data_IF_781868153915
#
_entry.id   IF_781868153915
#
_cell.length_a   1.000
_cell.length_b   1.000
_cell.length_c   1.000
_cell.angle_alpha   90.00
_cell.angle_beta   90.00
_cell.angle_gamma   90.00
#
_symmetry.space_group_name_H-M   'P 1'
#
loop_
_entity.id
_entity.type
_entity.pdbx_description
1 polymer ?
#
# COMPACT_ATOMS: atom_id res chain seq x y z
N UNK A 1 -14.48 -36.62 0.43
CA UNK A 1 -14.92 -37.79 -0.46
C UNK A 1 -16.89 -37.95 -0.56
N UNK A 2 -17.26 -38.90 -1.45
CA UNK A 2 -18.81 -39.20 -0.47
C UNK A 2 -18.89 -40.66 -0.05
N UNK A 3 -18.33 -41.20 -0.35
CA UNK A 3 -17.63 -42.69 0.40
C UNK A 3 -16.82 -43.14 0.08
N UNK A 4 -15.11 -43.23 0.78
CA UNK A 4 -14.03 -43.52 1.09
C UNK A 4 -14.03 -45.35 1.10
N UNK A 5 -15.16 -46.24 1.45
CA UNK A 5 -14.68 -47.56 0.84
C UNK A 5 -14.98 -48.09 -0.20
N UNK A 6 -16.20 -47.45 -0.79
CA UNK A 6 -16.53 -47.46 -2.10
C UNK A 6 -15.62 -46.96 -3.29
N UNK A 7 -15.02 -46.28 -3.10
CA UNK A 7 -13.34 -45.68 -4.03
C UNK A 7 -12.55 -46.51 -3.53
N UNK A 8 -12.28 -47.38 -2.87
CA UNK A 8 -11.03 -48.14 -2.42
C UNK A 8 -11.43 -49.16 -3.26
N UNK A 9 -12.43 -49.85 -2.99
CA UNK A 9 -13.51 -51.29 -3.96
C UNK A 9 -13.19 -50.84 -5.57
N UNK A 10 -13.41 -49.84 -6.06
CA UNK A 10 -13.16 -49.29 -7.38
C UNK A 10 -11.63 -48.95 -7.40
N UNK A 11 -10.44 -49.42 -6.93
CA UNK A 11 -9.41 -49.21 -7.11
C UNK A 11 -8.88 -47.76 -7.88
N UNK A 12 -10.09 -46.91 -7.15
CA UNK A 12 -9.72 -45.20 -7.37
C UNK A 12 -8.71 -45.13 -5.99
N UNK A 13 -7.26 -44.83 -6.07
CA UNK A 13 -6.61 -44.72 -5.01
C UNK A 13 -6.03 -43.69 -5.84
N UNK A 14 -6.38 -42.84 -6.87
CA UNK A 14 -5.89 -41.66 -7.65
C UNK A 14 -5.62 -40.51 -7.08
N UNK A 15 -4.74 -39.91 -7.01
CA UNK A 15 -4.55 -38.93 -7.15
C UNK A 15 -5.14 -37.45 -8.01
N UNK A 16 -6.14 -37.34 -6.72
CA UNK A 16 -6.99 -36.37 -7.51
C UNK A 16 -6.42 -34.93 -8.60
N UNK A 17 -5.20 -34.69 -7.50
CA UNK A 17 -4.10 -33.62 -8.21
C UNK A 17 -3.55 -33.57 -9.63
N UNK A 18 -3.22 -34.72 -9.85
CA UNK A 18 -2.68 -34.95 -10.91
C UNK A 18 -3.93 -35.32 -12.15
N UNK A 19 -5.19 -35.67 -12.10
CA UNK A 19 -6.06 -35.90 -12.57
C UNK A 19 -7.00 -34.24 -13.32
N UNK A 20 -6.96 -33.56 -11.96
CA UNK A 20 -7.04 -31.88 -12.26
C UNK A 20 -6.17 -31.31 -12.83
N UNK A 21 -4.65 -31.78 -12.84
CA UNK A 21 -4.22 -30.44 -12.85
C UNK A 21 -3.39 -31.06 -14.54
N UNK A 22 -3.49 -32.87 -14.73
CA UNK A 22 -3.27 -33.27 -16.36
C UNK A 22 -5.10 -32.36 -17.45
N UNK A 23 -5.74 -32.31 -16.85
CA UNK A 23 -7.45 -31.93 -17.36
C UNK A 23 -7.18 -30.26 -17.29
N UNK A 24 -6.62 -29.60 -16.47
CA UNK A 24 -6.27 -27.76 -16.77
C UNK A 24 -5.26 -27.38 -17.08
N UNK A 25 -4.94 -28.27 -18.29
CA UNK A 25 -3.85 -27.27 -19.35
C UNK A 25 -4.88 -27.34 -20.70
N UNK A 26 -3.87 -25.86 -21.16
CA UNK A 26 -4.13 -25.48 -22.41
C UNK A 26 -3.03 -26.30 -23.38
N UNK A 27 -3.59 -27.44 -24.32
CA UNK A 27 -2.50 -28.19 -24.92
C UNK A 27 -2.47 -27.33 -26.27
N UNK A 28 -1.56 -27.40 -26.84
CA UNK A 28 -1.26 -26.87 -27.82
C UNK A 28 -1.57 -28.09 -28.73
N UNK A 29 -2.35 -27.77 -30.10
CA UNK A 29 -2.98 -28.43 -30.92
C UNK A 29 -2.20 -28.14 -32.56
N UNK A 30 -1.87 -29.18 -33.25
CA UNK A 30 -0.88 -28.95 -34.52
C UNK A 30 -2.14 -28.22 -35.12
N UNK A 31 -1.71 -27.51 -36.59
CA UNK A 31 -2.31 -27.44 -38.16
C UNK A 31 -3.05 -27.99 -38.71
N UNK A 32 -4.31 -28.06 -39.11
CA UNK A 32 -4.82 -28.87 -39.98
C UNK A 32 -5.02 -27.92 -41.33
N UNK A 33 -3.84 -28.39 -42.00
CA UNK A 33 -3.71 -27.66 -43.42
C UNK A 33 -4.57 -28.29 -44.53
N UNK A 34 -5.68 -27.34 -45.02
CA UNK A 34 -6.43 -27.72 -45.91
C UNK A 34 -6.38 -26.50 -47.28
N UNK A 35 -6.00 -27.00 -48.32
CA UNK A 35 -5.47 -26.52 -49.11
C UNK A 35 -4.43 -24.99 -49.17
N UNK A 36 -4.92 -24.40 -49.07
CA UNK A 36 -3.72 -22.77 -48.65
C UNK A 36 -3.92 -22.95 -47.59
N UNK A 37 -4.93 -22.87 -46.55
CA UNK A 37 -5.58 -22.71 -45.38
C UNK A 37 -4.97 -23.29 -44.17
N UNK A 38 -4.45 -22.47 -43.31
CA UNK A 38 -3.68 -23.49 -42.03
C UNK A 38 -4.66 -23.02 -40.62
N UNK A 39 -5.38 -23.74 -40.38
CA UNK A 39 -6.01 -23.92 -38.94
C UNK A 39 -5.36 -24.69 -37.76
N UNK A 40 -5.13 -23.71 -37.30
CA UNK A 40 -4.77 -23.63 -35.82
C UNK A 40 -5.50 -24.43 -34.80
N UNK A 41 -5.64 -25.53 -34.03
CA UNK A 41 -6.19 -26.36 -33.48
C UNK A 41 -5.54 -26.13 -31.90
N UNK A 42 -6.31 -25.67 -31.02
CA UNK A 42 -5.73 -25.66 -29.73
C UNK A 42 -6.73 -26.09 -28.77
N UNK A 43 -6.56 -27.23 -28.11
CA UNK A 43 -7.40 -27.53 -26.81
C UNK A 43 -7.04 -26.12 -25.65
N UNK A 44 -8.34 -25.69 -25.05
CA UNK A 44 -8.83 -25.01 -24.02
C UNK A 44 -8.70 -26.02 -22.93
N UNK A 45 -8.37 -25.98 -21.77
CA UNK A 45 -8.24 -26.81 -20.85
C UNK A 45 -8.72 -26.23 -19.39
N UNK A 46 -8.82 -24.52 -20.06
CA UNK A 46 -8.88 -23.95 -18.64
C UNK A 46 -10.37 -24.33 -17.92
N UNK A 47 -10.64 -24.56 -16.67
CA UNK A 47 -11.60 -25.04 -15.69
C UNK A 47 -12.50 -22.90 -15.24
N UNK A 48 -13.48 -22.82 -15.84
CA UNK A 48 -14.34 -21.77 -15.47
C UNK A 48 -15.55 -22.05 -14.11
N UNK A 49 -16.08 -23.27 -14.02
CA UNK A 49 -16.88 -23.32 -12.81
C UNK A 49 -16.69 -24.70 -11.80
N UNK A 50 -17.39 -24.87 -11.08
CA UNK A 50 -17.05 -26.29 -10.30
C UNK A 50 -17.53 -27.19 -11.18
N UNK A 51 -18.69 -27.24 -11.69
CA UNK A 51 -19.01 -28.19 -12.93
C UNK A 51 -18.29 -28.62 -13.74
N UNK A 52 -17.02 -27.99 -14.58
CA UNK A 52 -16.23 -28.24 -14.98
C UNK A 52 -15.07 -29.26 -14.31
N UNK A 53 -14.66 -28.89 -13.06
CA UNK A 53 -14.23 -30.00 -12.12
C UNK A 53 -14.94 -31.40 -12.45
N UNK A 54 -15.73 -30.89 -11.86
CA UNK A 54 -16.72 -32.03 -11.52
C UNK A 54 -16.84 -33.31 -13.09
N UNK A 55 -16.58 -32.65 -13.92
CA UNK A 55 -16.20 -33.69 -15.53
C UNK A 55 -15.10 -34.31 -15.66
N UNK A 56 -14.20 -34.03 -15.05
CA UNK A 56 -12.69 -34.49 -15.36
C UNK A 56 -12.80 -35.72 -14.85
N UNK A 57 -12.55 -36.95 -15.99
CA UNK A 57 -11.77 -38.38 -15.76
C UNK A 57 -11.10 -38.72 -15.22
N UNK A 58 -11.35 -39.49 -13.74
CA UNK A 58 -10.36 -39.37 -13.07
C UNK A 58 -10.04 -41.16 -13.61
N UNK A 59 -10.73 -42.05 -13.96
CA UNK A 59 -10.33 -43.40 -14.09
C UNK A 59 -11.38 -44.01 -14.90
N UNK A 60 -10.16 -44.63 -16.10
CA UNK A 60 -11.91 -45.79 -16.78
C UNK A 60 -11.37 -47.34 -16.08
N UNK A 61 -12.67 -47.70 -15.80
CA UNK A 61 -12.86 -49.33 -15.50
C UNK A 61 -12.93 -50.31 -16.60
N UNK A 62 -12.62 -51.35 -16.55
CA UNK A 62 -12.43 -52.53 -17.09
C UNK A 62 -13.70 -52.54 -17.79
N UNK A 63 -14.85 -52.41 -17.42
CA UNK A 63 -16.25 -52.45 -18.11
C UNK A 63 -16.34 -51.11 -18.92
N UNK A 64 -15.55 -50.03 -19.39
CA UNK A 64 -15.22 -49.49 -20.09
C UNK A 64 -15.91 -47.82 -19.52
N UNK A 65 -16.98 -47.92 -18.32
CA UNK A 65 -16.94 -46.78 -17.64
C UNK A 65 -15.96 -45.76 -17.30
N UNK A 66 -16.36 -44.77 -17.63
CA UNK A 66 -15.39 -43.99 -16.56
C UNK A 66 -16.09 -43.33 -15.77
N UNK A 67 -14.96 -43.43 -14.35
CA UNK A 67 -15.09 -42.13 -13.39
C UNK A 67 -14.96 -41.07 -13.61
N UNK A 68 -15.66 -39.96 -13.38
CA UNK A 68 -15.64 -38.28 -12.92
C UNK A 68 -15.08 -38.22 -11.35
N UNK A 69 -15.13 -37.02 -11.16
CA UNK A 69 -14.78 -36.56 -10.07
C UNK A 69 -16.32 -36.37 -9.34
N UNK A 70 -17.34 -36.22 -9.64
CA UNK A 70 -18.76 -35.96 -9.23
C UNK A 70 -18.89 -37.57 -8.96
N UNK A 71 -18.32 -38.43 -9.24
CA UNK A 71 -19.11 -39.53 -8.52
C UNK A 71 -18.58 -40.23 -7.38
N UNK A 72 -17.05 -39.54 -7.07
CA UNK A 72 -15.92 -39.62 -5.88
C UNK A 72 -16.42 -38.90 -4.55
N UNK A 73 -16.28 -37.89 -4.97
CA UNK A 73 -16.16 -36.66 -4.53
C UNK A 73 -17.70 -35.29 -5.08
N UNK A 74 -17.43 -34.50 -3.97
CA UNK A 74 -18.80 -32.80 -3.79
C UNK A 74 -17.62 -32.07 -4.28
N UNK A 75 -17.80 -31.40 -5.55
CA UNK A 75 -17.05 -30.43 -5.07
C UNK A 75 -18.00 -29.23 -5.35
N UNK A 76 -16.99 -28.14 -4.94
CA UNK A 76 -17.91 -27.10 -4.11
C UNK A 76 -16.71 -26.13 -4.48
N UNK A 77 -16.92 -24.42 -4.09
CA UNK A 77 -16.21 -23.67 -3.79
C UNK A 77 -15.65 -23.50 -2.66
N UNK A 78 -14.35 -24.43 -2.16
CA UNK A 78 -13.56 -23.88 -0.90
C UNK A 78 -13.20 -22.53 -0.87
N UNK A 79 -12.90 -22.37 0.02
CA UNK A 79 -12.52 -21.00 0.64
C UNK A 79 -10.39 -20.99 -0.15
N UNK A 80 -10.12 -20.10 -0.45
CA UNK A 80 -8.98 -20.60 -1.30
C UNK A 80 -7.53 -20.50 -0.33
N UNK A 81 -6.46 -21.39 -0.50
CA UNK A 81 -5.57 -21.65 0.42
C UNK A 81 -4.80 -20.65 0.47
N UNK A 82 -4.53 -19.70 1.08
CA UNK A 82 -3.27 -19.00 1.49
C UNK A 82 -2.14 -19.31 1.68
N UNK A 83 -1.28 -19.31 0.89
CA UNK A 83 0.09 -19.42 1.15
C UNK A 83 0.68 -18.31 1.86
N UNK A 84 0.96 -18.03 2.91
CA UNK A 84 1.42 -17.05 4.32
C UNK A 84 0.62 -17.67 5.38
N UNK A 85 -0.16 -18.81 6.05
CA UNK A 85 -1.23 -19.30 6.83
C UNK A 85 -0.25 -19.54 7.87
N UNK A 86 -0.30 -19.39 9.13
CA UNK A 86 0.36 -20.46 10.30
C UNK A 86 -1.22 -21.18 11.11
N UNK A 87 -1.08 -22.56 10.31
CA UNK A 87 -1.98 -23.34 11.08
C UNK A 87 -1.25 -23.80 11.97
N UNK A 88 -2.71 -24.34 12.76
CA UNK A 88 -2.46 -25.35 13.70
C UNK A 88 -3.55 -26.44 13.75
N UNK A 89 -3.61 -27.62 13.59
CA UNK A 89 -4.79 -28.66 13.33
C UNK A 89 -5.60 -28.30 12.23
N UNK A 90 -5.27 -27.58 11.40
CA UNK A 90 -6.09 -27.78 10.35
C UNK A 90 -7.09 -26.82 10.15
N UNK A 91 -6.61 -25.49 11.44
CA UNK A 91 -7.01 -24.30 11.45
C UNK A 91 -6.44 -22.99 11.47
N UNK A 92 -6.26 -22.32 10.63
CA UNK A 92 -5.71 -21.02 10.29
C UNK A 92 -5.60 -20.12 11.73
N UNK A 93 -4.83 -19.89 12.52
CA UNK A 93 -4.11 -19.36 13.81
C UNK A 93 -3.55 -17.37 13.37
N UNK A 94 -5.06 -16.91 13.65
CA UNK A 94 -4.99 -15.46 13.92
C UNK A 94 -4.77 -14.19 13.30
N UNK A 95 -3.57 -14.26 12.67
CA UNK A 95 -3.30 -12.93 11.63
C UNK A 95 -4.60 -13.10 11.05
N UNK A 96 -5.01 -14.04 10.32
CA UNK A 96 -6.80 -13.91 10.22
C UNK A 96 -7.61 -13.66 10.68
N UNK A 97 -7.61 -14.06 11.98
CA UNK A 97 -8.64 -13.63 13.02
C UNK A 97 -9.11 -12.81 13.02
N UNK A 98 -8.67 -11.57 13.03
CA UNK A 98 -8.64 -10.13 12.64
C UNK A 98 -9.34 -10.20 11.70
N UNK A 99 -9.11 -10.30 10.82
CA UNK A 99 -9.73 -10.15 9.71
C UNK A 99 -11.07 -11.38 8.88
N UNK A 100 -11.18 -12.24 10.03
CA UNK A 100 -12.34 -13.29 10.26
C UNK A 100 -13.16 -12.47 10.94
N UNK A 101 -13.01 -11.93 12.07
CA UNK A 101 -13.85 -11.47 12.50
C UNK A 101 -14.28 -10.15 11.55
N UNK A 102 -14.09 -9.85 11.07
CA UNK A 102 -14.91 -9.08 10.17
C UNK A 102 -16.01 -9.81 9.16
N UNK A 103 -16.28 -10.99 9.75
CA UNK A 103 -17.69 -11.65 9.01
C UNK A 103 -18.38 -11.49 10.26
N UNK A 104 -17.93 -11.71 11.48
CA UNK A 104 -18.94 -11.61 12.72
C UNK A 104 -19.17 -10.17 13.07
N UNK A 105 -18.56 -9.28 12.84
CA UNK A 105 -18.75 -7.41 12.97
C UNK A 105 -19.47 -7.35 12.13
N UNK A 106 -20.84 -7.22 12.68
CA UNK A 106 -22.14 -6.16 12.37
C UNK A 106 -21.17 -5.19 11.80
N UNK A 107 -21.87 -4.44 10.72
CA UNK A 107 -21.83 -3.32 10.03
C UNK A 107 -21.38 -2.34 11.07
N UNK A 108 -22.17 -2.01 12.02
CA UNK A 108 -21.79 -1.69 13.81
C UNK A 108 -20.25 -1.51 13.70
N UNK A 109 -19.78 -2.63 14.23
CA UNK A 109 -18.81 -3.32 14.39
C UNK A 109 -17.48 -2.51 13.70
N UNK A 110 -17.96 -2.74 12.57
CA UNK A 110 -17.10 -2.01 11.43
C UNK A 110 -16.93 -1.11 11.56
N UNK A 111 -17.97 -0.06 11.23
CA UNK A 111 -17.75 1.49 11.56
C UNK A 111 -17.34 1.73 12.76
N UNK A 112 -17.52 1.33 13.80
CA UNK A 112 -16.69 1.25 15.23
C UNK A 112 -15.30 1.20 15.09
N UNK A 113 -15.05 -0.04 15.04
CA UNK A 113 -13.83 -0.17 15.26
C UNK A 113 -13.16 0.87 14.14
N UNK A 114 -13.11 1.10 13.07
CA UNK A 114 -12.68 1.92 11.81
C UNK A 114 -13.18 3.36 12.12
N UNK A 115 -13.40 3.86 12.84
CA UNK A 115 -13.73 5.23 13.84
C UNK A 115 -13.11 5.71 14.90
N UNK A 116 -13.02 4.53 15.54
CA UNK A 116 -11.66 3.98 16.44
C UNK A 116 -10.25 4.41 15.81
N UNK A 117 -10.16 3.62 14.90
CA UNK A 117 -8.63 3.69 14.30
C UNK A 117 -8.33 5.25 13.88
N UNK A 118 -9.63 5.51 12.98
CA UNK A 118 -9.49 6.48 12.06
C UNK A 118 -9.36 7.95 13.09
N UNK A 119 -9.03 8.13 14.50
CA UNK A 119 -9.21 8.85 15.21
C UNK A 119 -8.41 8.84 15.61
N UNK A 120 -7.60 7.60 16.16
CA UNK A 120 -6.48 7.30 16.40
C UNK A 120 -5.14 7.84 15.73
N UNK A 121 -5.78 7.54 14.40
CA UNK A 121 -4.76 8.07 13.20
C UNK A 121 -4.49 9.76 13.28
N UNK A 122 -5.63 10.21 12.89
CA UNK A 122 -6.11 11.56 13.12
C UNK A 122 -4.88 12.50 14.17
N UNK A 123 -5.35 11.63 15.13
CA UNK A 123 -4.53 12.28 16.78
C UNK A 123 -3.19 12.08 16.49
N UNK A 124 -2.81 11.11 16.05
CA UNK A 124 -1.13 10.81 15.50
C UNK A 124 -0.41 11.59 14.89
N UNK A 125 -1.27 11.80 13.37
CA UNK A 125 -0.25 11.97 12.12
C UNK A 125 -0.68 14.08 12.12
N UNK A 126 -1.64 14.65 12.79
CA UNK A 126 -1.87 15.85 13.58
C UNK A 126 -0.89 16.82 14.44
N UNK A 127 -0.53 15.97 15.32
CA UNK A 127 0.40 15.48 16.15
C UNK A 127 1.93 15.80 15.40
N UNK A 128 2.10 14.41 14.84
CA UNK A 128 3.60 14.60 14.37
C UNK A 128 3.85 15.45 13.10
N UNK A 129 2.78 16.04 12.07
CA UNK A 129 3.14 16.80 11.64
C UNK A 129 3.65 18.41 12.20
N UNK A 130 2.88 18.81 13.26
CA UNK A 130 3.17 19.60 14.08
C UNK A 130 4.40 19.71 14.48
N UNK A 131 4.82 18.45 15.11
CA UNK A 131 6.34 18.03 15.94
C UNK A 131 7.39 18.50 14.53
N UNK A 132 7.07 17.93 13.30
CA UNK A 132 7.83 18.04 12.32
C UNK A 132 7.80 19.93 11.45
N UNK A 133 6.51 20.25 12.01
CA UNK A 133 6.92 21.78 11.18
C UNK A 133 7.39 22.74 12.61
N UNK A 134 7.78 22.62 13.63
CA UNK A 134 7.81 23.06 14.70
C UNK A 134 9.77 22.56 15.29
N UNK A 135 10.05 21.36 14.14
CA UNK A 135 11.52 20.88 14.82
C UNK A 135 12.61 20.99 13.60
N UNK A 136 11.86 21.48 11.98
CA UNK A 136 12.76 21.30 10.99
C UNK A 136 12.49 22.45 10.38
N UNK A 137 13.33 22.87 9.32
CA UNK A 137 13.16 24.15 8.42
C UNK A 137 13.59 23.75 7.30
N UNK A 138 13.58 24.61 6.07
CA UNK A 138 13.27 24.06 4.80
C UNK A 138 14.95 23.50 4.44
N UNK A 139 15.68 23.55 4.95
CA UNK A 139 17.17 23.23 4.27
C UNK A 139 17.42 21.87 5.07
N UNK A 140 16.49 21.25 6.38
CA UNK A 140 17.02 20.00 6.54
C UNK A 140 15.52 19.05 6.63
N UNK A 141 14.48 19.68 6.15
CA UNK A 141 13.12 18.89 6.15
C UNK A 141 13.52 17.91 4.96
N UNK A 142 14.50 17.79 3.99
CA UNK A 142 14.55 16.42 3.32
C UNK A 142 15.42 15.53 3.95
N UNK A 143 15.97 15.87 4.55
CA UNK A 143 17.08 14.56 5.69
C UNK A 143 15.87 14.54 6.89
N UNK A 144 15.59 15.15 7.22
CA UNK A 144 14.35 14.52 8.41
C UNK A 144 13.05 13.35 8.00
N UNK A 145 12.95 13.77 6.56
CA UNK A 145 11.78 12.90 5.88
C UNK A 145 12.45 11.65 5.49
N UNK A 146 13.66 11.66 5.21
CA UNK A 146 14.36 11.05 4.46
C UNK A 146 15.02 9.72 5.67
N UNK A 147 15.21 10.27 7.21
CA UNK A 147 16.10 9.50 8.12
C UNK A 147 14.40 8.83 8.80
N UNK A 148 13.50 9.51 8.34
CA UNK A 148 11.94 9.24 9.30
C UNK A 148 11.37 8.02 8.03
N UNK A 149 11.28 7.97 6.48
CA UNK A 149 11.57 6.42 5.61
C UNK A 149 12.16 5.90 6.09
N UNK A 150 12.92 5.78 6.53
CA UNK A 150 14.26 4.78 6.86
C UNK A 150 13.65 4.32 7.95
N UNK A 151 13.54 4.83 9.34
CA UNK A 151 13.53 3.71 10.45
C UNK A 151 11.63 3.65 10.10
N UNK A 152 10.35 3.88 9.70
CA UNK A 152 9.61 3.75 9.26
C UNK A 152 9.30 1.83 8.55
N UNK A 153 10.30 2.32 7.21
CA UNK A 153 10.36 1.09 6.15
C UNK A 153 11.61 0.04 7.41
N UNK A 154 12.46 0.23 8.35
CA UNK A 154 12.70 -0.64 8.84
C UNK A 154 12.37 -1.37 9.89
N UNK A 155 11.14 -0.87 10.83
CA UNK A 155 9.88 -0.66 11.39
C UNK A 155 9.03 -2.18 10.87
N UNK A 156 8.58 -1.44 9.59
CA UNK A 156 7.63 -2.03 8.55
C UNK A 156 7.97 -3.42 8.31
N UNK A 157 9.19 -3.82 8.22
CA UNK A 157 9.84 -4.88 7.76
C UNK A 157 9.94 -5.67 9.30
N UNK A 158 11.03 -5.22 9.96
CA UNK A 158 11.20 -5.96 11.36
C UNK A 158 9.99 -6.47 12.34
N UNK A 159 9.16 -4.97 12.62
CA UNK A 159 8.35 -5.30 13.37
C UNK A 159 7.50 -7.04 13.16
N UNK A 160 6.67 -6.93 11.82
CA UNK A 160 5.77 -8.11 11.45
C UNK A 160 6.26 -9.88 11.21
N UNK A 161 8.08 -9.51 10.67
CA UNK A 161 8.78 -10.79 11.01
C UNK A 161 8.59 -11.09 12.50
N UNK A 162 9.12 -10.13 13.50
CA UNK A 162 9.06 -10.63 14.90
C UNK A 162 7.92 -10.90 15.33
N UNK A 163 6.96 -10.46 14.95
CA UNK A 163 5.69 -10.42 15.64
C UNK A 163 5.04 -12.38 14.95
N UNK A 164 5.02 -12.37 13.64
CA UNK A 164 5.11 -13.43 12.89
C UNK A 164 6.12 -15.08 13.47
N UNK A 165 7.29 -14.59 14.05
CA UNK A 165 8.46 -15.44 14.30
C UNK A 165 7.67 -15.69 15.93
N UNK A 166 7.20 -14.84 16.46
CA UNK A 166 7.44 -15.41 18.07
C UNK A 166 6.10 -16.00 17.79
N UNK A 167 4.40 -15.42 17.12
CA UNK A 167 3.77 -16.37 16.86
C UNK A 167 3.80 -17.93 16.60
N UNK A 168 4.73 -18.04 15.37
CA UNK A 168 4.78 -19.36 14.59
C UNK A 168 5.41 -20.23 15.65
N UNK A 169 6.68 -19.83 16.58
CA UNK A 169 7.48 -20.43 17.61
C UNK A 169 6.68 -21.07 19.03
N UNK A 170 5.83 -20.26 19.08
CA UNK A 170 4.70 -20.90 19.90
C UNK A 170 3.46 -22.19 19.50
N UNK A 171 3.61 -21.98 18.40
CA UNK A 171 2.85 -23.56 17.50
C UNK A 171 3.86 -24.57 17.06
N UNK A 172 5.16 -24.48 17.22
CA UNK A 172 5.92 -24.90 16.50
C UNK A 172 7.06 -25.93 17.62
N UNK A 173 7.50 -25.11 18.00
CA UNK A 173 8.83 -25.36 19.46
C UNK A 173 7.60 -25.45 20.87
N UNK A 174 6.45 -24.93 21.20
CA UNK A 174 5.71 -25.35 22.15
C UNK A 174 6.41 -23.78 22.92
N UNK A 175 6.81 -22.98 22.60
CA UNK A 175 6.85 -21.86 23.65
C UNK A 175 5.41 -21.04 24.23
N UNK A 176 5.45 -20.50 26.00
CA UNK A 176 4.47 -20.54 26.36
C UNK A 176 3.46 -21.42 26.38
N UNK A 177 3.73 -23.10 26.42
CA UNK A 177 3.01 -23.66 26.27
C UNK A 177 2.01 -23.89 25.16
N UNK A 178 2.08 -23.68 24.01
CA UNK A 178 1.64 -23.46 22.93
C UNK A 178 0.20 -22.68 22.88
N UNK A 179 0.18 -22.01 23.98
CA UNK A 179 -1.01 -21.00 23.55
C UNK A 179 -0.57 -19.79 23.03
N UNK A 180 -0.90 -19.50 21.67
CA UNK A 180 -0.83 -18.59 21.12
C UNK A 180 -1.18 -17.11 21.99
N UNK A 181 -2.04 -17.12 22.31
CA UNK A 181 -3.01 -15.97 23.08
C UNK A 181 -1.82 -15.28 23.92
N UNK A 182 -0.86 -16.06 24.75
CA UNK A 182 0.26 -15.66 25.54
C UNK A 182 1.10 -14.76 24.34
N UNK A 183 1.21 -15.06 23.19
CA UNK A 183 2.36 -14.36 22.40
C UNK A 183 1.58 -12.98 22.22
N UNK A 184 0.54 -12.86 21.84
CA UNK A 184 -0.55 -11.75 21.51
C UNK A 184 -0.37 -10.88 22.76
N UNK A 185 -0.37 -11.36 23.82
CA UNK A 185 -0.45 -10.68 25.29
C UNK A 185 0.79 -9.67 25.53
N UNK A 186 1.88 -11.12 25.34
CA UNK A 186 3.59 -10.28 25.45
C UNK A 186 3.62 -9.01 23.97
N UNK A 187 3.05 -9.35 22.93
CA UNK A 187 3.59 -8.42 21.49
C UNK A 187 2.92 -7.13 22.32
N UNK A 188 1.74 -7.23 22.90
CA UNK A 188 0.90 -5.64 23.34
C UNK A 188 1.45 -5.10 24.47
N UNK A 189 1.81 -5.89 25.36
CA UNK A 189 2.70 -5.30 26.18
C UNK A 189 3.74 -4.69 26.14
N UNK A 190 4.60 -5.08 25.34
CA UNK A 190 6.10 -4.90 24.49
C UNK A 190 5.09 -3.42 23.46
N UNK A 191 4.49 -3.70 22.63
CA UNK A 191 3.99 -2.22 22.25
C UNK A 191 3.69 -1.23 23.24
N UNK A 192 3.02 -1.53 24.26
CA UNK A 192 2.49 -0.91 25.30
C UNK A 192 3.62 0.16 25.70
N UNK A 193 4.79 -0.79 26.71
CA UNK A 193 6.02 0.09 26.92
C UNK A 193 7.00 0.52 26.06
N UNK A 194 6.63 0.72 24.57
CA UNK A 194 7.21 1.29 23.61
C UNK A 194 6.56 2.61 23.20
N UNK A 195 5.30 2.47 23.26
CA UNK A 195 4.65 3.57 23.49
C UNK A 195 5.05 4.51 24.75
N UNK A 196 4.89 3.87 25.86
CA UNK A 196 5.50 4.42 27.23
C UNK A 196 6.62 5.06 27.31
N UNK A 197 7.57 4.32 26.61
CA UNK A 197 9.38 5.14 26.32
C UNK A 197 9.14 6.56 25.19
N UNK A 198 8.40 6.57 24.08
CA UNK A 198 8.00 7.36 23.09
C UNK A 198 7.37 8.34 23.85
N UNK A 199 6.22 8.59 24.35
CA UNK A 199 5.93 9.46 25.46
C UNK A 199 6.89 10.30 26.23
N UNK A 200 7.43 9.59 27.42
CA UNK A 200 8.13 9.73 27.80
C UNK A 200 9.50 10.88 27.46
N UNK A 201 10.01 10.10 25.91
CA UNK A 201 10.83 10.79 25.33
C UNK A 201 10.60 12.31 24.68
N UNK A 202 8.94 12.37 24.42
CA UNK A 202 8.70 13.70 24.13
C UNK A 202 7.77 14.48 24.83
N UNK A 203 7.83 13.76 25.61
CA UNK A 203 7.32 15.23 27.17
C UNK A 203 8.92 15.15 28.01
N UNK A 204 9.65 14.74 27.90
CA UNK A 204 11.24 15.36 27.83
C UNK A 204 11.94 16.90 27.25
N UNK A 205 11.39 16.57 25.64
CA UNK A 205 11.62 17.75 24.51
C UNK A 205 11.09 18.71 25.29
N UNK A 206 11.38 20.31 24.71
CA UNK A 206 11.20 21.51 24.62
C UNK A 206 10.44 21.80 23.73
N UNK A 207 9.14 21.24 23.62
CA UNK A 207 8.04 21.71 22.63
C UNK A 207 7.27 22.54 23.39
N UNK A 208 6.76 23.76 22.95
CA UNK A 208 5.84 24.62 23.07
C UNK A 208 4.30 23.90 22.57
N UNK A 209 3.41 23.92 23.69
CA UNK A 209 1.50 23.82 22.69
C UNK A 209 1.30 24.68 21.68
N UNK A 210 0.55 24.30 20.83
CA UNK A 210 0.19 25.32 19.93
C UNK A 210 -1.07 26.05 20.61
N UNK A 211 -1.22 27.44 20.59
CA UNK A 211 -1.78 28.44 21.24
C UNK A 211 -3.34 28.38 20.87
N UNK A 212 -4.06 28.43 21.59
CA UNK A 212 -5.39 28.18 21.96
C UNK A 212 -5.90 28.91 20.75
N UNK A 213 -6.46 29.24 19.31
CA UNK A 213 -7.04 29.47 18.48
C UNK A 213 -8.02 29.64 17.88
N UNK A 214 -8.80 29.87 17.41
CA UNK A 214 -10.20 29.56 16.31
C UNK A 214 -9.34 29.11 15.06
N UNK A 215 -9.18 27.56 14.81
CA UNK A 215 -8.00 26.67 13.84
C UNK A 215 -9.42 26.28 12.65
N UNK A 216 -10.84 26.84 12.40
CA UNK A 216 -11.41 26.03 11.36
C UNK A 216 -11.73 27.75 11.16
N UNK A 217 -11.50 27.70 9.41
CA UNK A 217 -12.07 28.43 8.41
C UNK A 217 -11.99 28.01 7.00
N UNK A 218 -12.65 28.67 6.46
CA UNK A 218 -13.49 28.41 4.76
C UNK A 218 -12.72 29.02 3.72
N UNK A 219 -12.23 30.52 4.15
CA UNK A 219 -11.82 31.38 3.41
C UNK A 219 -10.01 31.15 3.61
N UNK A 220 -9.56 30.50 2.58
CA UNK A 220 -7.72 30.87 2.29
C UNK A 220 -7.34 31.68 1.49
N UNK A 221 -5.92 31.89 1.41
CA UNK A 221 -4.97 32.50 0.70
C UNK A 221 -4.83 31.69 -0.35
N UNK A 222 -4.92 32.49 -1.98
CA UNK A 222 -4.28 31.53 -2.72
C UNK A 222 -3.50 30.69 -2.89
N UNK A 223 -2.42 30.78 -2.64
CA UNK A 223 -1.45 29.57 -2.08
C UNK A 223 -1.55 28.54 -1.38
N UNK A 224 -2.35 28.30 -0.23
CA UNK A 224 -3.38 27.02 0.13
C UNK A 224 -4.12 26.79 -0.59
N UNK A 225 -4.91 27.54 -1.67
CA UNK A 225 -6.04 26.86 -2.19
C UNK A 225 -5.30 25.76 -3.59
N UNK A 226 -4.16 26.57 -3.64
CA UNK A 226 -2.82 25.54 -4.69
C UNK A 226 -2.78 24.24 -3.74
N UNK A 227 -2.45 23.97 -2.66
CA UNK A 227 -2.18 23.18 -2.09
C UNK A 227 -3.23 22.51 -1.69
N UNK A 228 -4.38 22.73 -1.39
CA UNK A 228 -5.55 21.86 -1.27
C UNK A 228 -5.80 20.80 -2.41
N UNK A 229 -5.56 21.62 -3.79
CA UNK A 229 -5.90 20.74 -4.89
C UNK A 229 -4.56 19.65 -4.87
N UNK A 230 -3.65 19.81 -4.85
CA UNK A 230 -2.27 18.78 -4.44
C UNK A 230 -2.75 17.97 -3.63
N UNK A 231 -3.04 18.14 -2.45
CA UNK A 231 -3.47 17.17 -1.74
C UNK A 231 -4.69 16.75 -1.93
N UNK A 232 -5.99 16.79 -2.85
CA UNK A 232 -6.95 16.53 -2.73
C UNK A 232 -6.24 15.51 -4.42
N UNK A 233 -5.36 15.61 -5.78
CA UNK A 233 -4.90 14.85 -6.14
C UNK A 233 -4.13 13.95 -5.68
N UNK A 234 -3.25 14.23 -4.29
CA UNK A 234 -2.74 12.77 -3.40
C UNK A 234 -3.63 12.04 -3.21
N UNK A 235 -4.73 12.40 -2.89
CA UNK A 235 -5.72 11.51 -2.42
C UNK A 235 -6.44 10.64 -2.68
N UNK A 236 -6.62 11.32 -4.40
CA UNK A 236 -7.32 10.62 -4.99
C UNK A 236 -6.58 9.33 -5.47
N UNK A 237 -5.08 9.44 -5.57
CA UNK A 237 -4.61 8.31 -5.97
C UNK A 237 -4.30 7.51 -5.16
N UNK A 238 -4.21 7.94 -3.77
CA UNK A 238 -3.92 7.05 -2.33
C UNK A 238 -4.57 6.61 -2.39
N UNK A 239 -6.46 6.78 -2.31
CA UNK A 239 -7.77 6.18 -2.48
C UNK A 239 -7.83 4.86 -2.79
N UNK A 240 -7.42 4.78 -4.44
CA UNK A 240 -6.98 3.59 -4.96
C UNK A 240 -5.63 2.60 -4.86
N UNK A 241 -4.48 3.20 -4.66
CA UNK A 241 -2.78 2.98 -4.67
C UNK A 241 -2.74 1.81 -3.12
N UNK A 242 -3.35 2.21 -2.28
CA UNK A 242 -4.03 1.59 -1.11
C UNK A 242 -4.46 -0.27 -1.13
N UNK A 243 -5.44 0.18 -1.89
CA UNK A 243 -6.20 -1.39 -2.45
C UNK A 243 -5.49 -2.43 -3.46
N UNK A 244 -5.31 -1.41 -4.75
CA UNK A 244 -4.91 -1.89 -5.90
C UNK A 244 -4.20 -2.83 -6.07
N UNK A 245 -2.67 -2.64 -5.54
CA UNK A 245 -1.70 -3.41 -5.69
C UNK A 245 -2.00 -4.88 -5.61
N UNK A 246 -2.76 -4.58 -4.46
CA UNK A 246 -2.88 -5.70 -3.56
C UNK A 246 -3.80 -7.04 -4.12
N UNK A 247 -5.27 -6.21 -4.78
CA UNK A 247 -5.85 -6.96 -5.68
C UNK A 247 -5.53 -7.19 -6.53
N UNK A 248 -4.44 -6.45 -7.53
CA UNK A 248 -4.08 -6.72 -9.01
C UNK A 248 -2.70 -7.97 -8.98
N UNK A 249 -2.22 -8.29 -7.81
CA UNK A 249 -1.26 -9.03 -7.61
C UNK A 249 -2.10 -10.93 -7.41
N UNK A 250 -3.03 -10.69 -6.44
CA UNK A 250 -4.46 -11.59 -5.84
C UNK A 250 -4.72 -11.94 -7.10
N UNK A 251 -5.40 -11.27 -8.28
CA UNK A 251 -5.83 -12.13 -9.09
C UNK A 251 -5.18 -12.21 -10.42
N UNK A 252 -4.04 -11.48 -10.76
CA UNK A 252 -3.12 -11.91 -11.36
C UNK A 252 -2.31 -12.75 -11.41
N UNK A 253 -1.50 -13.38 -10.59
CA UNK A 253 -0.33 -13.68 -9.63
C UNK A 253 -1.16 -14.90 -8.76
N UNK A 254 -1.96 -14.82 -8.12
CA UNK A 254 -2.88 -15.30 -7.49
C UNK A 254 -2.04 -16.05 -6.06
N UNK A 255 -0.77 -15.54 -5.94
CA UNK A 255 0.25 -16.35 -4.56
C UNK A 255 0.45 -14.62 -3.81
N UNK A 256 -0.36 -14.56 -2.75
CA UNK A 256 0.07 -13.36 -1.97
C UNK A 256 1.34 -13.13 -1.70
N UNK A 257 1.79 -14.20 -1.15
CA UNK A 257 3.66 -14.14 -0.81
C UNK A 257 4.24 -13.66 -1.67
N UNK A 258 3.99 -12.77 -2.93
CA UNK A 258 4.58 -13.08 -4.08
C UNK A 258 4.32 -10.97 -3.55
N UNK A 259 3.45 -10.44 -3.17
CA UNK A 259 3.25 -9.01 -2.95
C UNK A 259 4.10 -8.74 -1.71
N UNK A 260 3.85 -9.62 -0.36
CA UNK A 260 5.55 -9.71 0.26
C UNK A 260 6.77 -9.52 0.37
N UNK A 261 7.15 -10.73 -0.93
CA UNK A 261 8.28 -10.76 -1.42
C UNK A 261 8.49 -9.50 -1.63
N UNK A 262 7.99 -9.39 -2.88
CA UNK A 262 8.49 -7.86 -3.64
C UNK A 262 8.41 -6.67 -2.52
N UNK A 263 7.49 -6.52 -2.01
CA UNK A 263 6.88 -5.19 -1.04
C UNK A 263 8.19 -5.00 -0.10
N UNK A 264 9.00 -6.46 0.80
CA UNK A 264 9.94 -6.40 1.39
C UNK A 264 11.19 -5.98 0.81
N UNK A 265 11.52 -6.91 -0.04
CA UNK A 265 12.75 -6.13 -0.89
C UNK A 265 13.07 -4.73 -1.21
N UNK A 266 11.96 -4.30 -2.30
CA UNK A 266 12.29 -2.83 -2.69
C UNK A 266 11.79 -2.10 -1.39
N UNK A 267 11.14 -2.48 -0.10
CA UNK A 267 11.62 -1.71 0.95
C UNK A 267 12.94 -1.26 1.14
N UNK A 268 13.50 -2.38 1.59
CA UNK A 268 14.57 -1.85 1.86
C UNK A 268 15.94 -0.94 1.11
N UNK A 269 15.77 -1.84 -0.60
CA UNK A 269 16.13 -0.81 -1.62
C UNK A 269 15.74 0.87 -1.55
N UNK A 270 14.57 0.87 -1.55
CA UNK A 270 13.57 2.27 -0.93
C UNK A 270 14.20 3.12 -0.40
N UNK A 271 14.11 2.39 1.47
CA UNK A 271 14.52 3.08 2.42
C UNK A 271 16.10 3.66 2.33
N UNK A 272 17.28 2.64 1.47
CA UNK A 272 18.71 3.20 1.51
C UNK A 272 18.70 4.45 0.48
N UNK A 273 17.85 4.21 -1.15
CA UNK A 273 17.50 5.44 -2.01
C UNK A 273 17.01 6.68 -1.30
N UNK A 274 16.10 6.56 -0.21
CA UNK A 274 15.68 7.79 0.46
C UNK A 274 16.23 8.48 1.54
N UNK A 275 17.49 7.18 2.23
CA UNK A 275 18.30 8.33 3.34
C UNK A 275 19.50 8.85 2.63
N UNK A 276 19.83 8.32 0.70
CA UNK A 276 20.60 9.13 0.27
C UNK A 276 19.90 10.33 0.03
N UNK A 277 18.90 10.11 -0.90
CA UNK A 277 18.21 11.75 -1.22
C UNK A 277 18.16 12.32 -0.21
N UNK A 278 17.60 12.00 0.87
CA UNK A 278 17.43 12.89 1.96
C UNK A 278 18.86 13.82 2.63
N UNK A 279 19.58 13.33 2.17
CA UNK A 279 21.23 13.69 2.82
C UNK A 279 21.74 14.60 1.69
N UNK A 280 21.54 14.19 0.09
CA UNK A 280 21.97 15.13 -0.67
C UNK A 280 21.06 16.14 -1.65
N UNK A 281 19.99 16.03 -1.33
CA UNK A 281 18.47 16.71 -2.35
C UNK A 281 18.56 18.22 -1.47
N UNK A 282 18.83 19.32 -2.12
CA UNK A 282 18.35 20.40 -1.59
C UNK A 282 16.95 20.62 -1.76
N UNK A 283 16.42 22.19 -1.22
CA UNK A 283 14.98 22.40 -1.65
C UNK A 283 14.59 22.43 -3.35
N UNK A 284 15.65 23.35 -4.00
CA UNK A 284 15.54 22.98 -5.51
C UNK A 284 15.52 21.65 -6.23
N UNK A 285 15.55 20.58 -5.51
CA UNK A 285 15.43 19.07 -6.03
C UNK A 285 14.61 18.67 -5.68
N UNK A 286 13.30 19.38 -4.65
CA UNK A 286 12.22 18.65 -4.80
C UNK A 286 11.25 18.44 -5.91
N UNK A 287 10.78 19.06 -7.01
CA UNK A 287 10.26 19.37 -8.20
C UNK A 287 11.29 18.04 -8.81
N UNK A 288 11.97 17.75 -9.23
CA UNK A 288 12.82 17.22 -9.80
C UNK A 288 12.46 15.29 -9.24
N UNK A 289 12.40 15.25 -7.98
CA UNK A 289 11.97 13.87 -6.96
C UNK A 289 10.75 13.96 -7.01
N UNK A 290 9.59 14.89 -7.27
CA UNK A 290 8.40 14.33 -7.16
C UNK A 290 8.23 14.10 -8.52
N UNK A 291 8.50 14.81 -9.52
CA UNK A 291 8.46 14.39 -11.07
C UNK A 291 8.73 12.94 -11.19
N UNK A 292 10.25 12.67 -10.66
CA UNK A 292 10.29 11.26 -10.96
C UNK A 292 9.53 10.16 -10.36
N UNK A 293 9.21 10.32 -9.38
CA UNK A 293 8.08 9.78 -8.51
C UNK A 293 6.94 9.64 -9.52
N UNK A 294 6.15 10.07 -9.91
CA UNK A 294 4.92 10.49 -10.68
C UNK A 294 5.34 9.90 -11.85
N UNK A 295 6.25 9.96 -12.91
CA UNK A 295 7.28 9.21 -13.93
C UNK A 295 6.47 7.75 -13.51
N UNK A 296 7.22 7.20 -12.57
CA UNK A 296 7.44 5.90 -12.24
C UNK A 296 6.34 5.24 -12.08
N UNK A 297 5.35 5.67 -11.57
CA UNK A 297 3.76 5.57 -11.21
C UNK A 297 3.10 5.63 -12.36
N UNK A 298 3.60 6.39 -12.96
CA UNK A 298 2.60 6.32 -14.75
C UNK A 298 3.07 5.24 -15.39
N UNK A 299 4.62 5.07 -15.22
CA UNK A 299 5.14 3.75 -15.98
C UNK A 299 4.62 2.18 -15.97
N UNK A 300 4.90 2.45 -13.99
CA UNK A 300 4.26 1.44 -13.71
C UNK A 300 2.56 0.99 -14.03
N UNK A 301 2.00 1.63 -13.63
CA UNK A 301 0.26 1.60 -14.24
C UNK A 301 -0.03 1.49 -15.57
N UNK A 302 1.17 2.64 -16.54
CA UNK A 302 1.10 1.96 -17.71
C UNK A 302 1.50 0.47 -18.64
N UNK A 303 2.34 0.19 -18.15
CA UNK A 303 2.55 -1.04 -18.44
C UNK A 303 1.86 -2.29 -18.04
N UNK A 304 1.01 -2.12 -16.43
CA UNK A 304 0.08 -2.75 -15.80
C UNK A 304 -1.26 -2.90 -16.92
N UNK A 305 -1.30 -1.97 -17.42
CA UNK A 305 -2.25 -1.54 -18.72
C UNK A 305 -2.20 -2.16 -19.70
N UNK A 306 -1.12 -2.20 -20.32
CA UNK A 306 -0.66 -3.02 -21.55
C UNK A 306 -0.51 -4.42 -21.38
N UNK A 307 0.28 -4.62 -20.51
CA UNK A 307 0.80 -5.88 -20.56
C UNK A 307 -0.21 -6.60 -18.67
N UNK A 308 -1.35 -6.90 -19.34
CA UNK A 308 -2.43 -6.80 -18.06
C UNK A 308 -2.29 -8.73 -17.75
N UNK A 309 -1.13 -9.11 -17.38
CA UNK A 309 -1.14 -10.16 -16.36
C UNK A 309 -0.20 -10.25 -15.43
N UNK A 310 0.37 -11.06 -14.75
CA UNK A 310 1.25 -11.34 -13.57
C UNK A 310 2.10 -10.90 -13.73
N UNK A 311 3.54 -10.41 -14.92
CA UNK A 311 4.50 -9.91 -15.34
C UNK A 311 4.29 -8.33 -15.04
N UNK A 312 2.86 -7.64 -15.84
CA UNK A 312 2.83 -6.30 -15.29
C UNK A 312 2.25 -5.63 -14.45
N UNK A 313 1.38 -6.81 -13.34
CA UNK A 313 1.19 -6.58 -12.12
C UNK A 313 2.49 -6.39 -10.78
N UNK A 314 3.72 -7.60 -11.42
CA UNK A 314 4.90 -7.12 -10.70
C UNK A 314 5.62 -5.81 -10.72
N UNK A 315 5.55 -6.01 -11.98
CA UNK A 315 6.25 -4.73 -12.70
C UNK A 315 5.72 -3.04 -11.98
N UNK A 316 4.50 -3.32 -12.00
CA UNK A 316 3.71 -2.18 -11.38
C UNK A 316 4.08 -1.95 -9.84
N UNK A 317 3.89 -2.83 -9.03
CA UNK A 317 4.58 -3.13 -7.65
C UNK A 317 5.66 -2.72 -7.03
N UNK A 318 6.58 -3.27 -8.15
CA UNK A 318 7.96 -2.69 -8.51
C UNK A 318 8.04 -1.05 -8.80
N UNK A 319 7.78 -0.64 -9.48
CA UNK A 319 7.45 1.12 -9.70
C UNK A 319 7.29 1.84 -8.34
N UNK A 320 5.93 0.97 -7.69
CA UNK A 320 5.24 1.70 -6.92
C UNK A 320 5.69 1.78 -5.90
N UNK A 321 6.83 0.45 -5.52
CA UNK A 321 7.53 0.49 -4.15
C UNK A 321 8.86 2.04 -3.92
N UNK A 322 8.80 2.27 -5.06
CA UNK A 322 10.23 3.38 -5.21
C UNK A 322 9.26 4.80 -5.70
N UNK A 323 8.03 4.70 -6.50
CA UNK A 323 7.31 5.76 -6.76
C UNK A 323 6.28 6.34 -5.28
N UNK A 324 5.98 5.65 -4.51
CA UNK A 324 5.62 6.54 -3.26
C UNK A 324 6.59 7.21 -2.30
N UNK A 325 7.59 6.38 -1.97
CA UNK A 325 8.47 7.29 -1.08
C UNK A 325 9.40 8.61 -1.42
N UNK A 326 9.50 8.48 -2.93
CA UNK A 326 9.98 9.83 -4.09
C UNK A 326 9.12 10.97 -4.15
N UNK A 327 7.34 10.55 -3.74
CA UNK A 327 6.44 11.67 -3.86
C UNK A 327 5.94 12.18 -2.52
N UNK A 328 6.38 11.20 -1.55
CA UNK A 328 5.94 11.78 0.19
C UNK A 328 7.12 12.53 0.50
N UNK A 329 8.67 12.22 0.06
CA UNK A 329 9.68 12.67 0.25
C UNK A 329 9.68 14.33 -0.22
N UNK A 330 9.16 14.55 -1.53
CA UNK A 330 9.07 16.14 -1.75
C UNK A 330 7.84 16.56 -1.32
N UNK A 331 6.81 15.73 -1.42
CA UNK A 331 5.71 16.28 -1.25
C UNK A 331 5.40 16.97 0.39
N UNK A 332 5.45 16.27 1.29
CA UNK A 332 5.48 16.61 2.61
C UNK A 332 6.51 18.32 3.01
N UNK A 333 8.11 18.01 2.45
CA UNK A 333 8.71 19.38 2.81
C UNK A 333 7.56 20.45 2.01
N UNK A 334 7.36 20.48 0.83
CA UNK A 334 6.38 21.87 -0.11
C UNK A 334 5.26 21.92 1.46
N UNK A 335 4.35 20.98 1.34
CA UNK A 335 3.36 20.84 2.84
C UNK A 335 4.11 21.84 3.49
N UNK A 336 4.59 21.48 4.12
CA UNK A 336 5.10 22.02 5.73
C UNK A 336 5.39 24.04 5.31
N UNK A 337 6.57 23.94 4.06
CA UNK A 337 6.67 24.98 4.00
C UNK A 337 5.47 25.97 3.38
N UNK A 338 4.11 25.57 2.94
CA UNK A 338 3.06 26.23 2.31
C UNK A 338 2.32 26.63 4.04
N UNK A 339 2.45 26.07 4.87
CA UNK A 339 1.90 25.99 6.06
C UNK A 339 2.19 26.98 6.62
N UNK A 340 3.58 26.88 6.91
CA UNK A 340 4.46 28.40 7.50
C UNK A 340 4.33 29.46 6.58
N UNK A 341 4.23 29.50 5.41
CA UNK A 341 4.31 30.92 4.44
C UNK A 341 2.65 31.30 4.85
N UNK A 342 1.68 30.37 4.26
CA UNK A 342 0.20 31.17 4.33
C UNK A 342 0.14 30.97 5.92
N UNK A 343 0.26 30.61 7.04
CA UNK A 343 -0.59 30.71 8.22
C UNK A 343 0.69 32.28 8.89
N UNK A 344 1.79 32.80 8.59
CA UNK A 344 2.75 34.05 8.34
C UNK A 344 1.83 35.08 8.07
N UNK A 345 1.20 35.16 6.71
CA UNK A 345 0.30 35.93 6.37
C UNK A 345 -1.12 36.06 6.23
N UNK A 346 -1.86 35.10 6.76
CA UNK A 346 -2.98 35.02 7.42
C UNK A 346 -2.97 35.41 8.91
N UNK A 347 -2.01 35.24 9.57
CA UNK A 347 -1.96 35.54 10.78
C UNK A 347 -2.63 34.40 11.58
N UNK A 348 -2.65 33.35 11.13
CA UNK A 348 -3.34 31.92 11.79
C UNK A 348 -2.64 30.85 12.15
N UNK A 349 -3.16 30.22 13.34
CA UNK A 349 -2.96 29.21 13.80
C UNK A 349 -2.28 27.66 13.10
N UNK A 350 -1.04 28.01 13.06
CA UNK A 350 -0.42 26.79 11.96
C UNK A 350 -1.09 25.29 11.54
N UNK A 351 -2.26 25.07 12.89
CA UNK A 351 -2.89 23.67 13.43
C UNK A 351 -3.87 24.06 12.50
N UNK A 352 -5.03 25.29 12.23
CA UNK A 352 -5.59 25.60 11.02
C UNK A 352 -5.41 24.66 9.85
N UNK A 353 -3.95 24.66 9.12
CA UNK A 353 -3.74 24.85 8.01
C UNK A 353 -3.70 22.64 7.94
N UNK A 354 -2.78 22.27 8.86
CA UNK A 354 -3.05 21.05 8.88
C UNK A 354 -4.36 20.43 9.05
N UNK A 355 -5.21 20.89 9.38
CA UNK A 355 -6.66 20.38 10.03
C UNK A 355 -7.00 20.26 8.47
N UNK A 356 -7.24 21.78 7.95
CA UNK A 356 -7.65 22.16 6.38
C UNK A 356 -7.01 20.94 5.78
N UNK A 357 -5.73 20.59 5.40
CA UNK A 357 -4.99 19.74 4.31
C UNK A 357 -5.41 18.36 4.51
N UNK A 358 -5.92 17.92 5.89
CA UNK A 358 -6.65 16.35 6.04
C UNK A 358 -8.29 16.16 4.89
N UNK A 359 -8.71 17.33 4.83
CA UNK A 359 -10.00 17.45 4.44
C UNK A 359 -9.70 17.55 2.86
N UNK A 360 -9.01 18.46 2.31
CA UNK A 360 -8.46 17.84 0.87
C UNK A 360 -8.18 16.68 0.92
N UNK A 361 -7.12 16.01 1.22
CA UNK A 361 -6.84 14.77 1.39
C UNK A 361 -7.75 14.35 1.05
N UNK A 362 -8.58 13.82 2.52
CA UNK A 362 -9.67 12.89 2.41
C UNK A 362 -10.85 13.37 1.20
N UNK A 363 -11.09 14.10 1.08
CA UNK A 363 -11.45 14.23 -0.32
C UNK A 363 -11.35 13.84 -1.46
N UNK A 364 -10.61 13.75 -1.84
CA UNK A 364 -9.64 13.40 -3.15
C UNK A 364 -9.19 11.90 -3.02
N UNK A 365 -9.37 11.26 -1.65
CA UNK A 365 -9.47 9.85 -1.58
C UNK A 365 -10.48 8.99 -1.59
N UNK A 366 -11.86 9.92 -0.68
CA UNK A 366 -13.40 9.33 -0.74
C UNK A 366 -13.56 9.34 -2.32
N UNK A 367 -13.37 10.12 -2.65
CA UNK A 367 -13.51 10.02 -4.28
C UNK A 367 -13.14 8.89 -5.49
N UNK A 368 -11.44 8.84 -4.79
CA UNK A 368 -10.31 8.19 -5.74
C UNK A 368 -11.30 6.60 -5.21
N UNK A 369 -11.56 5.98 -3.91
CA UNK A 369 -12.49 5.06 -3.19
C UNK A 369 -13.67 4.62 -4.04
N UNK A 370 -14.63 5.78 -3.98
CA UNK A 370 -15.70 5.47 -4.79
C UNK A 370 -15.68 5.26 -6.26
N UNK A 371 -14.85 5.54 -7.07
CA UNK A 371 -14.59 6.04 -8.51
C UNK A 371 -13.88 4.25 -8.72
N UNK A 372 -13.31 3.82 -7.91
CA UNK A 372 -12.91 2.47 -8.11
C UNK A 372 -14.36 1.52 -7.59
N UNK A 373 -15.09 1.14 -6.66
CA UNK A 373 -15.89 0.69 -6.57
C UNK A 373 -17.52 1.10 -7.42
N UNK A 374 -17.69 2.59 -7.53
CA UNK A 374 -18.53 1.92 -8.74
C UNK A 374 -17.96 1.81 -10.30
N UNK A 375 -17.03 1.45 -10.78
CA UNK A 375 -16.38 1.00 -11.55
C UNK A 375 -16.38 -0.58 -11.67
N UNK A 376 -15.75 -1.05 -10.42
CA UNK A 376 -16.00 -2.47 -10.19
C UNK A 376 -17.48 -3.17 -10.17
N UNK A 377 -17.83 -2.74 -9.25
CA UNK A 377 -19.62 -3.19 -9.45
C UNK A 377 -20.13 -3.07 -10.61
N UNK A 378 -20.50 -2.06 -11.20
CA UNK A 378 -21.18 -1.40 -12.61
C UNK A 378 -20.59 -1.96 -14.37
N UNK A 379 -18.98 -1.99 -13.91
CA UNK A 379 -18.63 -2.51 -15.61
C UNK A 379 -17.58 -3.81 -15.17
N UNK A 380 -17.04 -4.17 -14.14
CA UNK A 380 -15.74 -4.89 -14.12
C UNK A 380 -14.73 -4.49 -13.08
N UNK A 381 -14.89 -5.69 -12.70
CA UNK A 381 -13.29 -5.31 -11.45
C UNK A 381 -11.86 -5.36 -12.72
N UNK A 382 -11.53 -5.87 -13.94
CA UNK A 382 -11.15 -5.93 -14.72
C UNK A 382 -10.87 -4.48 -15.22
N UNK A 383 -11.76 -4.44 -15.59
CA UNK A 383 -12.01 -2.57 -15.76
C UNK A 383 -11.27 -1.57 -15.27
N UNK A 384 -11.99 -2.09 -13.59
CA UNK A 384 -11.58 -1.64 -12.69
C UNK A 384 -10.05 -1.17 -12.37
N UNK A 385 -8.89 -2.47 -12.53
CA UNK A 385 -8.01 -2.70 -12.16
C UNK A 385 -7.30 -2.25 -13.30
N UNK A 386 -7.72 -2.48 -14.43
CA UNK A 386 -6.66 -2.06 -15.70
C UNK A 386 -6.45 -0.77 -16.30
N UNK A 387 -7.83 0.20 -16.00
CA UNK A 387 -8.01 1.39 -16.85
C UNK A 387 -7.78 2.56 -15.59
N UNK A 388 -8.73 2.32 -14.62
CA UNK A 388 -8.80 3.15 -13.34
C UNK A 388 -7.61 3.65 -13.23
N UNK A 389 -6.88 2.29 -12.90
CA UNK A 389 -5.49 2.53 -11.91
C UNK A 389 -4.62 3.84 -12.77
N UNK A 390 -4.47 3.33 -14.39
CA UNK A 390 -3.82 4.20 -15.45
C UNK A 390 -4.61 5.81 -15.12
N UNK A 391 -5.57 5.81 -15.60
CA UNK A 391 -6.45 7.01 -15.52
C UNK A 391 -6.10 7.87 -14.06
N UNK A 392 -6.04 7.50 -13.09
CA UNK A 392 -5.37 7.56 -11.42
C UNK A 392 -4.60 8.05 -11.88
N UNK A 393 -3.30 7.79 -11.80
CA UNK A 393 -2.18 8.32 -12.49
C UNK A 393 -1.93 8.98 -13.03
N UNK A 394 -2.29 8.99 -14.61
CA UNK A 394 -2.53 10.94 -15.09
C UNK A 394 -2.90 11.86 -14.57
N UNK A 395 -4.20 11.20 -13.97
CA UNK A 395 -4.90 11.93 -12.61
C UNK A 395 -3.85 12.93 -11.98
N UNK A 396 -3.10 12.41 -11.23
CA UNK A 396 -1.92 12.11 -10.26
C UNK A 396 -1.04 13.37 -10.69
N UNK A 397 -0.77 13.34 -11.85
CA UNK A 397 0.67 13.50 -12.98
C UNK A 397 0.30 14.86 -12.96
N UNK A 398 -1.12 15.69 -13.37
CA UNK A 398 -1.29 16.71 -12.91
C UNK A 398 -0.65 17.59 -11.15
N UNK A 399 -0.87 16.58 -10.31
CA UNK A 399 -0.13 17.24 -9.26
C UNK A 399 1.29 18.26 -9.44
N UNK A 400 2.00 17.79 -10.13
CA UNK A 400 3.19 18.16 -11.30
C UNK A 400 2.90 19.58 -11.80
N UNK A 401 2.10 20.00 -11.96
CA UNK A 401 1.39 21.37 -13.00
C UNK A 401 1.38 22.02 -11.58
N UNK A 402 0.40 21.70 -10.47
CA UNK A 402 0.15 22.23 -9.12
C UNK A 402 1.86 22.61 -8.50
N UNK A 403 2.60 21.62 -8.21
CA UNK A 403 3.51 21.69 -7.78
C UNK A 403 4.35 23.15 -8.04
N UNK A 404 4.43 23.27 -9.64
CA UNK A 404 5.65 23.82 -10.11
C UNK A 404 4.86 25.32 -10.20
N UNK A 405 3.41 25.43 -9.96
CA UNK A 405 2.95 26.60 -9.68
C UNK A 405 2.75 27.12 -8.50
N UNK A 406 3.08 26.09 -7.28
CA UNK A 406 3.27 26.52 -5.72
C UNK A 406 4.52 27.02 -5.87
N UNK A 407 5.92 26.33 -6.09
CA UNK A 407 7.19 26.68 -5.97
C UNK A 407 7.53 27.55 -6.93
N UNK A 408 6.91 28.13 -7.87
CA UNK A 408 6.50 29.58 -8.64
C UNK A 408 6.62 30.40 -8.13
N UNK A 409 5.46 30.68 -7.28
CA UNK A 409 4.39 31.04 -6.69
C UNK A 409 5.65 32.78 -5.83
N UNK A 410 5.44 34.22 -7.10
CA UNK A 410 5.88 35.25 -5.88
C UNK A 410 5.49 35.11 -4.69
N UNK A 411 4.11 34.89 -4.03
CA UNK A 411 3.99 34.71 -2.53
C UNK A 411 4.48 33.64 -1.83
N UNK A 412 5.44 32.45 -2.16
CA UNK A 412 6.20 31.61 -1.62
C UNK A 412 7.39 32.41 -0.67
N UNK A 413 6.80 32.40 0.47
CA UNK A 413 8.34 32.86 1.37
C UNK A 413 9.45 32.36 0.93
N UNK A 414 9.57 30.34 0.65
CA UNK A 414 10.82 30.01 0.28
C UNK A 414 11.30 29.85 -0.77
N UNK A 415 10.66 31.51 -1.38
CA UNK A 415 10.94 31.43 -2.78
C UNK A 415 12.66 31.49 -2.90
N UNK A 416 13.34 30.95 -3.87
CA UNK A 416 15.01 31.45 -3.72
C UNK A 416 14.43 32.67 -4.20
N UNK A 417 15.22 33.69 -3.28
CA UNK A 417 15.34 35.13 -3.82
C UNK A 417 15.97 34.93 -5.13
N UNK A 418 15.56 35.77 -6.10
CA UNK A 418 16.62 36.03 -7.38
C UNK A 418 17.67 37.56 -7.16
N UNK A 419 18.44 36.62 -6.39
CA UNK A 419 19.86 37.82 -6.15
C UNK A 419 21.10 37.19 -5.98
N UNK A 420 21.85 37.03 -6.95
CA UNK A 420 23.07 36.41 -6.65
C UNK A 420 23.59 36.86 -5.23
N UNK A 421 23.76 36.10 -4.34
CA UNK A 421 24.65 36.38 -2.28
C UNK A 421 25.98 36.65 -3.55
N UNK A 422 26.20 37.58 -3.48
CA UNK A 422 28.12 38.34 -3.45
C UNK A 422 28.61 37.09 -2.34
N UNK A 423 29.41 36.48 -2.64
CA UNK A 423 30.34 35.61 -1.97
C UNK A 423 31.19 36.18 -1.19
N UNK A 424 30.89 36.63 -0.08
CA UNK A 424 31.30 37.36 1.29
C UNK A 424 30.46 37.11 2.53
N UNK A 425 29.41 36.54 2.54
CA UNK A 425 28.74 36.55 3.97
C UNK A 425 28.42 35.31 4.58
N UNK A 426 29.26 34.38 4.49
CA UNK A 426 30.25 32.79 5.55
C UNK A 426 30.46 33.54 6.53
N UNK A 427 30.16 33.83 7.67
CA UNK A 427 30.64 34.07 8.88
C UNK A 427 30.50 32.75 9.86
N UNK A 428 31.50 31.81 10.09
CA UNK A 428 31.70 30.64 11.02
C UNK A 428 31.39 30.95 12.50
N UNK A 429 30.73 29.94 13.18
CA UNK A 429 30.22 30.12 14.33
C UNK A 429 31.32 30.24 15.40
N UNK A 430 32.31 31.08 15.18
CA UNK A 430 33.15 31.44 16.31
C UNK A 430 33.27 33.18 16.75
N UNK A 431 32.24 33.63 15.80
CA UNK A 431 32.64 35.41 16.07
C UNK A 431 30.69 35.53 16.48
N UNK A 432 30.08 35.11 17.20
CA UNK A 432 28.97 35.48 17.98
C UNK A 432 29.22 35.47 19.14
N UNK A 433 30.13 35.44 20.16
CA UNK A 433 30.41 35.47 21.30
C UNK A 433 31.33 37.15 21.96
N UNK A 434 30.98 37.86 20.95
CA UNK A 434 31.60 39.25 21.26
C UNK A 434 30.46 40.66 21.31
N UNK A 435 28.93 40.46 21.14
CA UNK A 435 28.05 41.02 21.38
C UNK A 435 27.24 41.03 22.34
N UNK A 436 26.86 42.52 23.10
CA UNK A 436 26.76 42.32 24.17
C UNK A 436 26.69 41.24 25.80
#
# INVERSE_FOLDING_TARGET
>A
YKDPATNERRGVNVDLVEAIGKSNQNVGGGYIAQTAEQFLVQGVGLFKSAEDIERVPVRQLDSFRVIKIADIAKVGLGKELRTGAATVNGRETVLGTVMMLLGELTVIGIAGTGLMMGMAYGFFWANRVFLALTSTNDENRNYYYGLEALFFTFASIVMPLAAGYLIASTNTLGWFGGKTEHAYYILTGLVLILTMIASIIVNQGKFQNPVNARFLYFSFHRLWRKMLVMASLKGVAQGFVIAAPVMLIMKLVGNEGSVGSIQSIGSVLSAVMLYVLGRISAPRHRQIIFAAGLFLFVLGAFVSMTIYNAAGAIFFVGCLVFARPLLDLAYFPIQLGVIECASSRENRNKFTYIFSHEVGLYLGRVFGCLLFVAVARNISEDVALRYVLFAVAIVQLFSLLVARSILSDREWCEAPKATPLQAGALKEPAELSQVV
#
